data_IF_790933529100
#
_entry.id   IF_790933529100
#
_cell.length_a   1.000
_cell.length_b   1.000
_cell.length_c   1.000
_cell.angle_alpha   90.00
_cell.angle_beta   90.00
_cell.angle_gamma   90.00
#
_symmetry.space_group_name_H-M   'P 1'
#
loop_
_entity.id
_entity.type
_entity.pdbx_description
1 polymer ?
#
# COMPACT_ATOMS: atom_id res chain seq x y z
N UNK A 1 -0.95 -11.87 -35.91
CA UNK A 1 -0.64 -10.61 -35.95
C UNK A 1 -1.94 -9.39 -35.29
N UNK A 2 -3.28 -10.29 -35.95
CA UNK A 2 -4.67 -9.19 -35.39
C UNK A 2 -5.13 -9.43 -33.66
N UNK A 3 -4.75 -10.25 -32.57
CA UNK A 3 -4.82 -10.34 -31.46
C UNK A 3 -3.93 -9.14 -31.10
N UNK A 4 -2.84 -9.38 -30.66
CA UNK A 4 -1.83 -7.70 -30.85
C UNK A 4 -2.66 -6.56 -31.04
N UNK A 5 -2.97 -6.49 -32.15
CA UNK A 5 -3.61 -4.99 -32.42
C UNK A 5 -4.42 -4.87 -31.66
N UNK A 6 -5.67 -5.46 -31.49
CA UNK A 6 -6.62 -5.76 -30.78
C UNK A 6 -6.45 -4.88 -29.17
N UNK A 7 -5.39 -5.82 -28.33
CA UNK A 7 -4.39 -5.35 -27.23
C UNK A 7 -4.21 -4.17 -27.25
N UNK A 8 -3.85 -3.70 -28.08
CA UNK A 8 -3.14 -2.24 -28.41
C UNK A 8 -4.04 -1.27 -28.13
N UNK A 9 -5.38 -1.62 -29.37
CA UNK A 9 -6.46 -0.33 -29.34
C UNK A 9 -7.09 -0.42 -27.82
N UNK A 10 -7.58 -1.22 -27.76
CA UNK A 10 -8.13 -1.74 -25.68
C UNK A 10 -7.00 -0.86 -25.19
N UNK A 11 -6.19 -1.05 -25.21
CA UNK A 11 -5.04 -0.18 -24.15
C UNK A 11 -5.10 1.21 -24.16
N UNK A 12 -5.10 1.90 -25.63
CA UNK A 12 -5.04 3.08 -26.38
C UNK A 12 -6.46 3.73 -25.91
N UNK A 13 -7.30 3.25 -25.84
CA UNK A 13 -8.65 3.40 -25.21
C UNK A 13 -8.55 3.68 -23.90
N UNK A 14 -8.27 2.83 -23.02
CA UNK A 14 -8.37 3.48 -21.78
C UNK A 14 -7.32 4.48 -21.42
N UNK A 15 -6.10 4.55 -21.97
CA UNK A 15 -4.80 5.46 -21.74
C UNK A 15 -5.32 6.83 -21.76
N UNK A 16 -6.00 7.04 -23.29
CA UNK A 16 -6.23 8.20 -23.47
C UNK A 16 -6.83 9.26 -22.59
N UNK A 17 -8.21 8.42 -22.20
CA UNK A 17 -8.37 9.41 -21.45
C UNK A 17 -8.32 9.59 -20.03
N UNK A 18 -7.13 9.12 -19.34
CA UNK A 18 -6.63 9.19 -18.40
C UNK A 18 -5.13 10.17 -18.77
N UNK A 19 -5.01 10.82 -19.89
CA UNK A 19 -3.83 11.66 -20.22
C UNK A 19 -4.31 12.46 -20.59
N UNK A 20 -5.60 12.86 -21.15
CA UNK A 20 -6.68 13.81 -21.77
C UNK A 20 -7.20 14.68 -20.13
N UNK A 21 -7.06 13.88 -19.14
CA UNK A 21 -7.71 14.83 -17.71
C UNK A 21 -6.39 15.13 -17.22
N UNK A 22 -5.39 14.60 -17.20
CA UNK A 22 -3.76 15.23 -16.78
C UNK A 22 -3.65 16.23 -17.01
N UNK A 23 -3.52 16.68 -18.30
CA UNK A 23 -3.21 17.56 -19.07
C UNK A 23 -4.48 18.83 -19.19
N UNK A 24 -5.62 18.21 -19.45
CA UNK A 24 -6.50 19.76 -19.05
C UNK A 24 -6.62 20.09 -17.41
N UNK A 25 -6.09 19.58 -16.50
CA UNK A 25 -5.60 19.70 -15.42
C UNK A 25 -4.48 21.07 -15.21
N UNK A 26 -3.45 20.31 -16.07
CA UNK A 26 -2.42 21.40 -16.04
C UNK A 26 -2.36 22.75 -16.83
N UNK A 27 -3.18 22.19 -18.29
CA UNK A 27 -3.80 24.14 -18.72
C UNK A 27 -4.85 24.82 -17.53
N UNK A 28 -5.71 24.05 -17.41
CA UNK A 28 -6.39 24.91 -16.33
C UNK A 28 -5.16 25.34 -14.99
N UNK A 29 -4.62 25.08 -14.45
CA UNK A 29 -3.76 25.54 -13.44
C UNK A 29 -2.72 27.00 -14.40
N UNK A 30 -2.38 26.53 -15.86
CA UNK A 30 -1.50 27.77 -16.40
C UNK A 30 -2.59 28.67 -16.19
N UNK A 31 -3.31 28.57 -16.93
CA UNK A 31 -4.64 29.76 -17.40
C UNK A 31 -4.98 30.47 -16.02
N UNK A 32 -5.00 29.82 -14.68
CA UNK A 32 -5.40 30.76 -13.76
C UNK A 32 -3.84 31.14 -13.29
N UNK A 33 -3.06 31.02 -13.57
CA UNK A 33 -1.64 31.60 -13.42
C UNK A 33 -1.48 33.00 -14.13
N UNK A 34 -1.75 33.36 -15.40
CA UNK A 34 -1.87 34.00 -15.83
C UNK A 34 -3.14 35.01 -15.68
N UNK A 35 -4.53 34.73 -15.00
CA UNK A 35 -5.27 36.09 -14.67
C UNK A 35 -4.57 36.50 -13.07
N UNK A 36 -3.89 36.14 -12.50
CA UNK A 36 -3.46 36.41 -10.85
C UNK A 36 -2.54 37.46 -10.57
N UNK A 37 -1.62 37.08 -12.15
CA UNK A 37 -0.70 38.90 -12.56
C UNK A 37 -1.14 40.20 -12.81
N UNK A 38 -2.51 40.01 -13.35
CA UNK A 38 -3.15 41.29 -13.54
C UNK A 38 -3.92 41.92 -12.24
N UNK A 39 -3.93 41.06 -11.15
CA UNK A 39 -4.60 41.48 -10.07
C UNK A 39 -3.90 42.20 -8.89
N UNK A 40 -2.68 42.42 -8.99
CA UNK A 40 -1.34 42.28 -8.06
C UNK A 40 -0.95 44.04 -7.51
N UNK A 41 -2.34 44.80 -7.10
CA UNK A 41 -2.38 45.93 -6.68
C UNK A 41 -3.11 46.78 -5.65
N UNK A 42 -3.67 45.47 -4.95
CA UNK A 42 -4.06 46.01 -3.74
C UNK A 42 -3.66 44.80 -2.46
N UNK A 43 -3.20 45.78 -1.51
CA UNK A 43 -2.61 44.53 -0.18
C UNK A 43 -3.52 43.64 0.31
N UNK A 44 -4.94 43.65 0.60
CA UNK A 44 -5.89 43.14 0.70
C UNK A 44 -6.00 41.81 0.03
N UNK A 45 -5.76 42.12 -1.31
CA UNK A 45 -5.85 41.05 -2.81
C UNK A 45 -4.39 39.99 -1.92
N UNK A 46 -3.64 40.27 -1.73
CA UNK A 46 -1.97 39.85 -1.28
C UNK A 46 -2.46 38.76 -0.36
N UNK A 47 -3.10 39.20 0.89
CA UNK A 47 -3.23 38.35 1.93
C UNK A 47 -4.28 37.21 1.75
N UNK A 48 -5.30 37.88 1.39
CA UNK A 48 -5.79 36.78 1.04
C UNK A 48 -5.85 35.78 -0.35
N UNK A 49 -4.51 36.13 -0.97
CA UNK A 49 -3.94 34.72 -2.17
C UNK A 49 -2.70 33.84 -1.07
N UNK A 50 -2.38 34.76 -0.06
CA UNK A 50 -1.39 33.59 0.62
C UNK A 50 -2.10 32.97 1.26
N UNK A 51 -2.87 33.23 2.27
CA UNK A 51 -4.34 32.77 2.91
C UNK A 51 -4.64 31.76 2.34
N UNK A 52 -4.95 31.17 1.01
CA UNK A 52 -6.04 30.67 0.06
C UNK A 52 -5.26 29.59 -0.34
N UNK A 53 -4.01 30.37 -0.86
CA UNK A 53 -3.02 29.26 -0.99
C UNK A 53 -2.27 28.11 -0.19
N UNK A 54 -2.07 28.57 1.40
CA UNK A 54 -1.92 27.99 1.92
C UNK A 54 -2.99 26.83 2.80
N UNK A 55 -3.93 27.71 2.88
CA UNK A 55 -5.35 26.51 3.19
C UNK A 55 -5.44 25.37 1.97
N UNK A 56 -4.80 25.46 0.00
CA UNK A 56 -5.21 24.78 -0.76
C UNK A 56 -3.74 23.54 -0.50
N UNK A 57 -2.46 23.86 -0.20
CA UNK A 57 -1.77 23.39 0.57
C UNK A 57 -1.83 22.40 1.69
N UNK A 58 -2.45 23.47 2.39
CA UNK A 58 -2.67 21.96 3.68
C UNK A 58 -3.95 21.31 3.33
N UNK A 59 -4.84 21.07 2.71
CA UNK A 59 -5.62 20.73 1.99
C UNK A 59 -4.99 19.24 0.99
N UNK A 60 -4.14 19.79 0.13
CA UNK A 60 -3.18 18.41 -0.54
C UNK A 60 -2.34 17.60 0.50
N UNK A 61 -1.65 18.32 1.40
CA UNK A 61 -1.18 17.32 2.58
C UNK A 61 -1.91 16.36 2.88
N UNK A 62 -2.84 16.97 3.86
CA UNK A 62 -3.68 16.00 4.55
C UNK A 62 -4.57 15.23 3.59
N UNK A 63 -4.25 15.35 2.49
CA UNK A 63 -5.41 14.32 1.69
C UNK A 63 -4.21 13.36 1.31
N UNK A 64 -2.57 13.53 0.98
CA UNK A 64 -1.67 13.07 0.98
C UNK A 64 -1.37 11.80 2.23
N UNK A 65 -1.57 12.91 3.14
CA UNK A 65 -1.50 11.73 4.56
C UNK A 65 -2.42 11.01 4.01
N UNK A 66 -3.64 10.91 4.29
CA UNK A 66 -4.58 9.93 4.34
C UNK A 66 -4.78 9.18 3.37
N UNK A 67 -4.40 9.07 2.07
CA UNK A 67 -4.07 8.50 1.21
C UNK A 67 -2.83 6.99 1.19
N UNK A 68 -1.42 7.97 2.34
CA UNK A 68 -0.52 6.93 2.95
C UNK A 68 -1.37 6.17 3.89
N UNK A 69 -2.27 6.61 4.74
CA UNK A 69 -2.82 5.77 5.80
C UNK A 69 -3.66 4.73 5.25
N UNK A 70 -4.84 4.88 4.43
CA UNK A 70 -5.17 4.18 3.88
C UNK A 70 -4.79 2.91 3.04
N UNK A 71 -3.60 3.34 2.64
CA UNK A 71 -2.45 1.79 1.72
C UNK A 71 -1.92 1.11 2.37
N UNK A 72 -1.17 1.73 3.96
CA UNK A 72 -0.96 1.14 5.40
C UNK A 72 -2.13 0.66 5.64
N UNK A 73 -3.09 0.87 6.04
CA UNK A 73 -4.32 -0.23 6.40
C UNK A 73 -4.45 -1.32 5.22
N UNK A 74 -4.37 -1.18 4.08
CA UNK A 74 -4.74 -2.17 3.38
C UNK A 74 -3.48 -3.04 3.10
N UNK A 75 -2.25 -2.67 3.50
CA UNK A 75 -1.01 -3.28 3.82
C UNK A 75 -0.94 -4.15 5.08
N UNK A 76 -1.58 -3.26 6.37
CA UNK A 76 -1.96 -4.57 7.49
C UNK A 76 -2.37 -5.39 7.40
N UNK A 77 -3.87 -5.82 6.38
CA UNK A 77 -4.33 -6.46 6.45
C UNK A 77 -3.67 -7.80 6.16
N UNK A 78 -2.63 -7.80 5.09
CA UNK A 78 -2.08 -8.83 4.41
C UNK A 78 -0.91 -9.16 5.30
N UNK A 79 -0.70 -8.37 6.44
CA UNK A 79 0.49 -8.76 7.50
C UNK A 79 -0.17 -9.27 8.70
N UNK A 80 -1.19 -8.96 9.06
CA UNK A 80 -2.22 -10.01 10.48
C UNK A 80 -3.28 -10.86 9.93
N UNK A 81 -3.95 -11.02 8.45
CA UNK A 81 -4.69 -12.21 8.24
C UNK A 81 -4.06 -12.99 7.37
N UNK A 82 -3.77 -14.37 8.68
CA UNK A 82 -3.31 -15.27 7.81
C UNK A 82 -4.03 -16.36 7.10
N UNK A 83 -5.27 -15.98 6.72
CA UNK A 83 -6.22 -16.54 5.69
C UNK A 83 -5.68 -15.98 4.16
N UNK A 84 -5.19 -14.42 3.97
CA UNK A 84 -5.17 -13.49 2.96
C UNK A 84 -3.71 -13.54 2.83
N UNK A 85 -2.56 -13.59 3.82
CA UNK A 85 -1.46 -13.98 3.26
C UNK A 85 -0.83 -14.98 2.68
N UNK A 86 -1.51 -16.30 3.11
CA UNK A 86 -1.48 -17.77 2.19
C UNK A 86 -2.34 -17.92 0.85
N UNK A 87 -3.19 -16.98 0.77
CA UNK A 87 -4.36 -16.81 -0.28
C UNK A 87 -3.46 -15.82 -1.32
N UNK A 88 -2.36 -14.82 -1.35
CA UNK A 88 -1.97 -13.97 -1.83
C UNK A 88 -0.04 -14.02 -1.24
N UNK A 89 0.48 -14.81 -1.65
CA UNK A 89 1.94 -15.30 -1.25
C UNK A 89 2.99 -13.93 -1.83
N UNK A 90 2.81 -13.72 -2.56
CA UNK A 90 3.63 -12.89 -3.45
C UNK A 90 3.47 -11.54 -2.64
N UNK A 91 2.84 -11.38 -1.71
CA UNK A 91 2.80 -9.48 -1.34
C UNK A 91 3.94 -9.67 -0.21
N UNK A 92 4.41 -11.14 0.10
CA UNK A 92 5.42 -11.08 0.92
C UNK A 92 6.63 -11.53 0.66
N UNK A 93 6.57 -11.93 -0.47
CA UNK A 93 7.80 -12.51 -1.50
C UNK A 93 9.12 -11.47 -1.73
N UNK A 94 9.97 -11.27 -1.20
CA UNK A 94 10.71 -10.28 -1.11
C UNK A 94 11.62 -10.51 -2.41
N UNK A 95 11.88 -11.90 -3.10
CA UNK A 95 12.21 -12.00 -4.74
C UNK A 95 11.58 -11.97 -5.74
N UNK A 96 10.35 -11.19 -5.39
CA UNK A 96 9.37 -11.11 -6.35
C UNK A 96 10.09 -9.21 -6.67
N UNK A 97 10.73 -8.82 -7.85
CA UNK A 97 10.63 -7.45 -7.93
C UNK A 97 9.14 -6.55 -7.80
N UNK A 98 8.12 -6.92 -7.92
CA UNK A 98 6.92 -6.11 -7.83
C UNK A 98 7.05 -5.74 -6.09
N UNK A 99 6.91 -6.76 -5.16
CA UNK A 99 6.76 -6.79 -3.80
C UNK A 99 8.36 -5.81 -3.26
N UNK A 100 9.36 -6.56 -3.93
CA UNK A 100 10.54 -5.15 -3.61
C UNK A 100 10.72 -4.29 -3.54
N UNK A 101 9.89 -3.24 -4.94
CA UNK A 101 9.57 -2.29 -5.33
C UNK A 101 8.66 -1.76 -4.09
N UNK A 102 7.77 -2.11 -4.03
CA UNK A 102 6.62 -1.76 -3.12
C UNK A 102 6.94 -1.76 -1.50
N UNK A 103 7.57 -2.42 -1.04
CA UNK A 103 8.43 -1.94 0.43
C UNK A 103 8.96 -0.91 0.16
N UNK A 104 10.03 -0.74 -0.54
CA UNK A 104 11.14 0.24 -1.20
C UNK A 104 10.11 1.77 -1.25
N UNK A 105 9.13 1.69 -1.44
CA UNK A 105 8.53 2.86 -2.34
C UNK A 105 7.57 2.89 -0.29
N UNK A 106 7.48 2.35 0.13
CA UNK A 106 6.48 2.27 1.66
C UNK A 106 7.65 2.90 2.15
N UNK A 107 8.45 2.57 2.44
CA UNK A 107 9.65 2.44 3.52
C UNK A 107 10.57 4.10 2.92
N UNK A 108 10.80 4.89 2.00
CA UNK A 108 10.40 6.12 1.63
C UNK A 108 9.48 7.20 1.84
N UNK A 109 7.98 6.59 1.73
CA UNK A 109 6.89 7.07 2.32
C UNK A 109 6.86 7.38 3.69
N UNK A 110 7.61 6.66 4.32
CA UNK A 110 7.35 6.27 6.09
C UNK A 110 8.53 6.91 6.35
N UNK A 111 9.52 7.41 5.78
CA UNK A 111 10.52 7.92 6.26
C UNK A 111 10.67 9.68 5.82
N UNK A 112 9.73 10.02 4.91
CA UNK A 112 9.06 11.13 4.33
C UNK A 112 7.47 11.68 5.32
N UNK A 113 7.26 10.60 5.92
CA UNK A 113 5.88 11.34 6.65
C UNK A 113 6.01 12.41 7.91
N UNK A 114 5.42 13.43 7.44
CA UNK A 114 5.43 14.52 8.38
C UNK A 114 4.88 13.96 9.90
N UNK A 115 5.14 14.63 10.96
CA UNK A 115 4.35 14.42 12.04
C UNK A 115 3.27 14.96 12.58
N UNK A 116 2.84 15.94 11.84
CA UNK A 116 1.48 16.87 11.45
C UNK A 116 1.47 17.56 9.80
N UNK A 117 0.69 17.75 9.54
CA UNK A 117 0.47 18.06 7.77
C UNK A 117 0.60 19.57 8.04
N UNK A 118 0.75 20.00 8.99
CA UNK A 118 1.49 21.43 9.15
C UNK A 118 2.63 21.74 9.14
N UNK A 119 3.85 20.70 9.50
CA UNK A 119 5.19 21.00 9.58
C UNK A 119 5.64 20.78 7.90
N UNK A 120 4.96 20.80 7.15
CA UNK A 120 5.22 21.06 5.27
C UNK A 120 4.48 22.40 4.91
N UNK A 121 3.53 22.99 5.61
CA UNK A 121 3.29 24.08 5.17
C UNK A 121 4.05 25.54 4.44
N UNK A 122 5.41 25.16 5.44
CA UNK A 122 6.52 26.46 4.87
C UNK A 122 7.60 25.39 3.93
N UNK A 123 7.68 24.46 3.60
CA UNK A 123 8.50 23.64 3.01
C UNK A 123 8.00 23.34 1.53
N UNK A 124 7.83 23.51 0.90
CA UNK A 124 7.13 23.48 -0.25
C UNK A 124 7.58 22.44 -1.18
N UNK A 125 9.31 22.31 -0.73
CA UNK A 125 10.39 20.94 -1.48
C UNK A 125 10.10 19.39 -0.79
N UNK A 126 10.33 20.01 0.64
CA UNK A 126 9.65 18.81 1.57
C UNK A 126 8.27 18.45 1.08
N UNK A 127 6.99 19.10 1.05
CA UNK A 127 5.96 18.77 0.20
C UNK A 127 5.77 17.54 -0.80
N UNK A 128 6.70 18.45 -1.71
CA UNK A 128 6.61 17.84 -2.88
C UNK A 128 6.95 16.23 -2.67
N UNK A 129 8.27 16.09 -2.25
CA UNK A 129 9.01 15.06 -1.62
C UNK A 129 8.14 13.78 -1.29
N UNK A 130 7.14 14.56 -0.23
CA UNK A 130 6.20 13.43 0.49
C UNK A 130 4.89 12.89 -0.62
N UNK A 131 4.71 14.22 -1.11
CA UNK A 131 3.99 13.51 -2.20
C UNK A 131 4.03 12.74 -3.37
N UNK A 132 5.31 13.12 -4.07
CA UNK A 132 5.90 12.03 -5.12
C UNK A 132 6.20 10.61 -4.20
N UNK A 133 6.50 10.83 -2.92
CA UNK A 133 6.93 9.54 -2.28
C UNK A 133 5.70 8.02 -2.09
N UNK A 134 4.46 9.36 -1.86
CA UNK A 134 3.09 8.23 -1.23
C UNK A 134 2.47 7.93 -2.62
N UNK A 135 2.93 8.85 -3.69
CA UNK A 135 2.40 8.61 -5.10
C UNK A 135 2.72 6.89 -5.44
N UNK A 136 4.08 6.85 -5.66
CA UNK A 136 5.09 6.11 -5.87
C UNK A 136 4.84 5.11 -5.36
N UNK A 137 4.17 4.79 -3.93
CA UNK A 137 4.20 3.72 -3.04
C UNK A 137 2.87 3.37 -3.11
N UNK A 138 1.69 4.04 -3.22
CA UNK A 138 0.16 3.43 -3.39
C UNK A 138 0.41 3.22 -5.39
N UNK A 139 0.57 3.59 -6.19
CA UNK A 139 0.74 2.81 -7.50
C UNK A 139 2.34 1.38 -7.28
N UNK A 140 2.81 1.49 -6.55
CA UNK A 140 3.80 0.46 -6.52
C UNK A 140 2.89 -1.16 -5.65
N UNK A 141 2.32 -0.36 -4.93
CA UNK A 141 0.94 -1.69 -4.03
C UNK A 141 0.24 -2.17 -4.49
N UNK A 142 -0.56 -1.14 -5.49
CA UNK A 142 -1.78 -1.51 -6.37
C UNK A 142 -1.13 -2.32 -7.58
N UNK A 143 -0.01 -2.25 -7.82
CA UNK A 143 0.59 -3.31 -9.12
C UNK A 143 0.84 -4.55 -8.19
N UNK A 144 1.48 -4.36 -7.25
CA UNK A 144 1.73 -5.77 -6.36
C UNK A 144 0.58 -6.41 -6.07
N UNK A 145 -0.57 -5.43 -6.12
CA UNK A 145 -1.35 -6.42 -5.24
C UNK A 145 -2.44 -6.80 -6.07
N UNK A 146 -2.33 -6.17 -7.28
CA UNK A 146 -2.79 -6.45 -8.51
C UNK A 146 -2.59 -8.36 -9.12
N UNK A 147 -1.23 -8.10 -9.19
CA UNK A 147 -0.45 -9.44 -9.82
C UNK A 147 -0.98 -10.53 -8.79
N UNK A 148 -0.52 -10.21 -7.26
CA UNK A 148 -0.65 -11.45 -6.43
C UNK A 148 -2.60 -11.87 -6.13
N UNK A 149 -3.14 -11.10 -6.44
CA UNK A 149 -4.60 -11.43 -7.26
C UNK A 149 -4.38 -12.17 -8.10
N UNK A 150 -3.80 -12.11 -9.37
CA UNK A 150 -3.79 -12.56 -10.48
C UNK A 150 -3.44 -13.87 -9.98
N UNK A 151 -2.09 -13.86 -9.72
CA UNK A 151 -1.32 -15.37 -9.48
C UNK A 151 -2.38 -16.17 -8.65
N UNK A 152 -2.38 -15.42 -7.42
CA UNK A 152 -3.23 -16.22 -6.23
C UNK A 152 -1.99 -17.51 -5.72
N UNK A 153 -2.24 -18.65 -5.81
CA UNK A 153 -1.59 -19.88 -5.69
C UNK A 153 -0.94 -20.48 -6.56
N UNK A 154 -1.13 -19.77 -7.56
CA UNK A 154 -0.88 -20.93 -8.86
C UNK A 154 0.76 -21.24 -9.57
N UNK A 155 1.55 -20.33 -8.30
CA UNK A 155 2.95 -20.35 -8.48
C UNK A 155 3.11 -21.94 -7.73
N UNK A 156 2.11 -22.26 -7.19
CA UNK A 156 3.24 -23.57 -6.30
C UNK A 156 2.63 -24.95 -6.90
N UNK A 157 3.24 -25.60 -7.21
CA UNK A 157 2.86 -27.08 -7.25
C UNK A 157 1.74 -27.80 -6.49
N UNK A 158 0.84 -28.71 -7.27
CA UNK A 158 -0.42 -29.21 -6.20
C UNK A 158 0.32 -29.63 -4.95
N UNK A 159 2.08 -30.22 -4.61
CA UNK A 159 2.13 -30.91 -3.15
C UNK A 159 2.24 -29.30 -2.38
N UNK A 160 2.88 -28.54 -2.34
CA UNK A 160 3.33 -27.15 -2.41
C UNK A 160 1.87 -26.84 -1.78
N UNK A 161 0.48 -26.39 -2.87
CA UNK A 161 -0.95 -25.86 -2.42
C UNK A 161 -1.65 -26.88 -1.06
N UNK A 162 -1.03 -28.08 -1.36
CA UNK A 162 -1.91 -28.99 -0.03
C UNK A 162 -1.04 -28.66 1.21
N UNK A 163 0.60 -28.39 1.32
CA UNK A 163 1.42 -28.09 2.62
C UNK A 163 0.64 -26.60 2.95
N UNK A 164 0.34 -25.67 2.06
CA UNK A 164 -0.28 -24.21 2.19
C UNK A 164 -1.62 -24.62 3.11
N UNK A 165 -2.42 -25.70 2.76
CA UNK A 165 -3.65 -25.73 2.88
C UNK A 165 -4.12 -26.60 4.66
N UNK A 166 -2.62 -27.28 4.44
CA UNK A 166 -2.10 -27.69 6.01
C UNK A 166 -1.87 -27.25 7.03
N UNK A 167 -0.81 -26.03 6.83
CA UNK A 167 -0.32 -25.20 7.22
C UNK A 167 -1.71 -23.94 8.13
N UNK A 168 -2.40 -23.59 6.72
CA UNK A 168 -3.96 -22.81 7.30
C UNK A 168 -4.59 -23.22 8.27
N UNK A 169 -4.57 -24.66 7.66
CA UNK A 169 -5.67 -25.51 9.27
C UNK A 169 -4.93 -25.57 10.85
N UNK A 170 -3.76 -25.52 10.35
CA UNK A 170 -2.70 -25.34 11.83
C UNK A 170 -2.99 -24.11 12.39
N UNK A 171 -2.28 -23.29 11.74
CA UNK A 171 -2.18 -22.07 12.19
C UNK A 171 -3.83 -21.31 12.62
N UNK A 172 -5.22 -21.52 12.18
CA UNK A 172 -6.44 -21.75 12.15
C UNK A 172 -6.23 -22.16 14.17
N UNK A 173 -5.48 -23.50 14.51
CA UNK A 173 -5.71 -23.84 15.92
C UNK A 173 -4.71 -22.93 16.79
N UNK A 174 -3.66 -22.26 15.86
CA UNK A 174 -2.68 -21.92 16.53
C UNK A 174 -3.19 -20.60 17.26
N UNK A 175 -4.09 -19.97 16.66
CA UNK A 175 -4.54 -18.60 17.18
C UNK A 175 -5.86 -18.67 17.56
N UNK A 176 -6.22 -20.01 17.57
CA UNK A 176 -7.81 -20.08 18.28
C UNK A 176 -7.74 -19.95 19.88
N UNK A 177 -8.42 -18.90 20.53
CA UNK A 177 -8.40 -18.89 21.84
C UNK A 177 -9.03 -20.38 22.67
N UNK A 178 -10.03 -20.92 22.09
CA UNK A 178 -10.21 -21.85 22.68
C UNK A 178 -9.60 -23.36 22.89
N UNK A 179 -8.35 -23.79 22.39
CA UNK A 179 -7.41 -24.56 22.34
C UNK A 179 -6.45 -23.95 23.67
N UNK A 180 -5.83 -25.42 24.33
CA UNK A 180 -5.14 -25.03 24.99
C UNK A 180 -3.91 -24.65 24.34
N UNK A 181 -3.08 -24.12 25.48
CA UNK A 181 -1.45 -23.54 25.26
C UNK A 181 -0.49 -24.23 24.43
N UNK A 182 -0.31 -25.55 24.76
CA UNK A 182 -0.11 -26.65 24.22
C UNK A 182 -0.58 -26.81 23.39
N UNK A 183 -1.40 -26.81 22.66
CA UNK A 183 -2.03 -27.33 21.13
C UNK A 183 -2.14 -25.94 19.97
N UNK A 184 -1.88 -25.44 21.01
CA UNK A 184 -1.53 -23.92 19.97
C UNK A 184 -0.20 -23.95 19.65
N UNK A 185 0.31 -23.96 20.71
CA UNK A 185 1.75 -24.31 20.23
C UNK A 185 2.16 -25.16 19.36
N UNK A 186 2.05 -26.82 19.37
CA UNK A 186 1.87 -27.83 18.47
C UNK A 186 1.73 -27.61 16.97
N UNK A 187 0.63 -26.55 16.77
CA UNK A 187 0.12 -27.08 15.88
C UNK A 187 0.47 -25.10 15.15
N UNK A 188 1.08 -24.17 15.87
CA UNK A 188 1.98 -23.25 15.09
C UNK A 188 3.37 -23.63 15.05
N UNK A 189 4.04 -24.95 15.24
CA UNK A 189 5.31 -25.64 15.01
C UNK A 189 4.73 -26.16 13.92
N UNK A 190 3.80 -27.11 13.39
CA UNK A 190 3.23 -27.96 12.40
C UNK A 190 3.47 -27.03 11.44
N UNK A 191 2.76 -25.59 11.73
CA UNK A 191 2.70 -25.08 10.59
C UNK A 191 4.18 -24.42 10.27
N UNK A 192 4.84 -24.11 10.89
CA UNK A 192 6.11 -23.39 10.96
C UNK A 192 7.09 -24.40 9.96
N UNK A 193 6.56 -25.84 10.04
CA UNK A 193 7.58 -26.83 8.76
C UNK A 193 6.40 -26.81 7.88
N UNK A 194 5.45 -26.85 7.42
CA UNK A 194 4.66 -26.99 6.21
C UNK A 194 4.82 -25.63 5.35
N UNK A 195 5.13 -24.61 6.16
CA UNK A 195 5.16 -23.68 5.62
C UNK A 195 7.04 -23.43 4.98
N UNK A 196 7.81 -23.78 5.55
CA UNK A 196 8.91 -24.03 5.37
C UNK A 196 9.66 -23.99 3.77
N UNK A 197 10.23 -23.21 3.33
CA UNK A 197 11.05 -22.85 2.33
C UNK A 197 9.68 -22.27 0.82
N UNK A 198 8.52 -22.34 1.57
CA UNK A 198 7.44 -21.44 0.89
C UNK A 198 6.91 -20.70 0.85
N UNK A 199 6.54 -19.76 2.10
CA UNK A 199 6.40 -18.44 2.93
C UNK A 199 6.97 -17.99 4.06
N UNK A 200 7.42 -17.08 4.18
CA UNK A 200 8.21 -16.74 5.35
C UNK A 200 6.76 -15.58 5.89
N UNK A 201 6.30 -16.13 7.15
CA UNK A 201 5.20 -15.08 7.93
C UNK A 201 6.11 -14.29 8.30
N UNK A 202 5.44 -12.74 8.09
CA UNK A 202 6.35 -11.42 8.77
C UNK A 202 6.37 -11.55 9.83
N UNK A 203 7.07 -10.44 10.55
CA UNK A 203 7.43 -10.51 11.70
C UNK A 203 6.17 -9.97 12.95
N UNK A 204 5.60 -9.61 12.23
CA UNK A 204 3.95 -9.11 13.33
C UNK A 204 2.93 -10.40 13.15
N UNK A 205 2.84 -10.90 12.38
CA UNK A 205 2.09 -11.89 12.08
C UNK A 205 2.47 -12.81 12.95
N UNK A 206 3.91 -13.51 12.89
CA UNK A 206 4.37 -14.10 13.94
C UNK A 206 4.20 -13.91 15.57
N UNK A 207 5.17 -12.99 15.73
CA UNK A 207 4.93 -11.82 17.25
C UNK A 207 3.04 -11.93 17.59
N UNK A 208 2.14 -11.89 16.51
CA UNK A 208 1.04 -12.07 17.08
C UNK A 208 0.40 -13.48 17.46
N UNK A 209 0.82 -14.36 17.05
CA UNK A 209 0.62 -15.72 16.99
C UNK A 209 1.29 -16.09 18.41
N UNK A 210 2.46 -15.58 18.51
CA UNK A 210 3.38 -16.09 19.50
C UNK A 210 2.61 -15.54 20.65
N UNK A 211 2.66 -14.58 20.82
CA UNK A 211 1.82 -13.59 21.97
C UNK A 211 0.35 -14.58 22.24
N UNK A 212 -0.11 -14.82 21.18
CA UNK A 212 -1.47 -15.54 21.42
C UNK A 212 -1.41 -16.86 22.06
N UNK A 213 -0.24 -17.69 22.01
CA UNK A 213 -0.26 -18.62 22.71
C UNK A 213 0.28 -18.93 23.65
N UNK A 214 1.21 -17.53 24.20
CA UNK A 214 1.33 -17.27 25.75
C UNK A 214 0.29 -17.15 26.64
N UNK A 215 -0.86 -16.36 26.02
CA UNK A 215 -2.19 -15.91 26.46
C UNK A 215 -2.14 -14.42 26.61
N UNK A 216 -1.37 -13.80 26.41
CA UNK A 216 -0.96 -12.08 26.65
C UNK A 216 -2.30 -11.57 25.82
N UNK A 217 -3.15 -12.26 25.61
CA UNK A 217 -4.18 -11.45 24.51
C UNK A 217 -5.40 -11.40 25.47
N UNK A 218 -5.28 -12.10 26.30
CA UNK A 218 -6.81 -12.29 27.14
C UNK A 218 -6.68 -11.68 28.58
N UNK A 219 -6.53 -10.34 28.41
CA UNK A 219 -6.46 -9.33 29.30
C UNK A 219 -7.07 -8.03 28.91
#
# INVERSE_FOLDING_TARGET
>A
MGLLLVRLVELLIVILPVIGVVFAGMKALSAARRRQAYRADEPDAAVSQTTNNRAAQWRAISRTVREHDRTDTRWLDYELDIGKLLDFPLMTDMRNPLTERFHRAKLRADLLRPAEAEDLLGDGDAARQYLDAVENYVTAFDVAESEAIRRRRNDFTKVEQQRLTRARSALRVAVDSGATPQERERAYALASKELDGLIVLPERARAAIERGIVGELDG
#
